data_IF_982485602251
#
_entry.id   IF_982485602251
#
_cell.length_a   1.000
_cell.length_b   1.000
_cell.length_c   1.000
_cell.angle_alpha   90.00
_cell.angle_beta   90.00
_cell.angle_gamma   90.00
#
_symmetry.space_group_name_H-M   'P 1'
#
loop_
_entity.id
_entity.type
_entity.pdbx_description
1 polymer ?
#
# COMPACT_ATOMS: atom_id res chain seq x y z
N UNK A 1 15.10 -9.49 4.17
CA UNK A 1 13.85 -9.22 3.13
C UNK A 1 12.95 -8.31 3.58
N UNK A 2 12.87 -7.13 2.47
CA UNK A 2 11.64 -6.15 2.49
C UNK A 2 10.85 -6.34 2.23
N UNK A 3 9.88 -5.84 3.64
CA UNK A 3 8.42 -6.07 3.50
C UNK A 3 7.88 -5.64 2.42
N UNK A 4 8.04 -4.57 1.85
CA UNK A 4 7.38 -4.18 0.74
C UNK A 4 7.26 -4.75 -0.65
N UNK A 5 8.73 -5.64 -0.84
CA UNK A 5 8.75 -6.52 -1.66
C UNK A 5 7.70 -7.95 -1.89
N UNK A 6 7.35 -7.84 -0.66
CA UNK A 6 6.00 -9.29 -0.67
C UNK A 6 4.67 -8.68 -1.17
N UNK A 7 4.32 -6.93 -1.46
CA UNK A 7 3.26 -7.11 -1.81
C UNK A 7 3.54 -6.79 -3.94
N UNK A 8 2.06 -7.48 -4.53
CA UNK A 8 2.22 -7.26 -5.48
C UNK A 8 2.39 -5.75 -6.46
N UNK A 9 3.21 -5.59 -7.62
CA UNK A 9 3.65 -4.36 -7.91
C UNK A 9 2.30 -3.50 -7.93
N UNK A 10 1.66 -3.45 -8.28
CA UNK A 10 0.04 -2.69 -8.03
C UNK A 10 -0.54 -2.21 -7.06
N UNK A 11 -0.15 -2.64 -5.82
CA UNK A 11 -0.77 -2.26 -4.27
C UNK A 11 0.57 -1.92 -4.24
N UNK A 12 1.79 -2.01 -4.18
CA UNK A 12 2.98 -0.90 -3.91
C UNK A 12 2.80 -0.21 -4.43
N UNK A 13 2.53 0.25 -5.99
CA UNK A 13 2.77 1.30 -6.42
C UNK A 13 1.89 2.45 -6.00
N UNK A 14 0.57 1.93 -5.73
CA UNK A 14 -0.68 2.52 -5.44
C UNK A 14 -0.09 3.10 -4.22
N UNK A 15 0.32 2.29 -3.11
CA UNK A 15 0.92 2.38 -1.66
C UNK A 15 1.62 3.76 -1.67
N UNK A 16 2.47 3.94 -2.71
CA UNK A 16 3.97 4.68 -3.16
C UNK A 16 3.18 6.16 -3.45
N UNK A 17 3.00 6.22 -4.57
CA UNK A 17 2.31 7.19 -4.63
C UNK A 17 1.47 8.01 -3.94
N UNK A 18 0.79 6.98 -3.17
CA UNK A 18 -0.59 7.87 -1.81
C UNK A 18 0.61 8.51 -0.88
N UNK A 19 1.63 8.08 0.16
CA UNK A 19 2.08 8.06 0.86
C UNK A 19 3.38 8.59 0.35
N UNK A 20 3.75 8.49 -0.23
CA UNK A 20 5.37 9.10 -0.53
C UNK A 20 4.80 10.05 -1.92
N UNK A 21 4.20 10.30 -2.96
CA UNK A 21 3.94 11.41 -3.65
C UNK A 21 2.40 12.14 -3.33
N UNK A 22 1.65 11.59 -2.62
CA UNK A 22 0.72 12.81 -2.12
C UNK A 22 -0.27 12.68 -3.45
N UNK A 23 -0.58 11.80 -4.00
CA UNK A 23 -1.54 11.80 -5.28
C UNK A 23 -3.21 11.67 -4.68
N UNK A 24 -3.58 12.05 -5.11
CA UNK A 24 -5.68 11.68 -5.06
C UNK A 24 -5.62 10.10 -5.36
N UNK A 25 -6.73 9.92 -4.90
CA UNK A 25 -7.10 8.29 -5.65
C UNK A 25 -7.10 8.15 -6.85
N UNK A 26 -8.27 9.55 -7.21
CA UNK A 26 -8.53 10.06 -8.73
C UNK A 26 -7.21 9.67 -9.79
N UNK A 27 -5.91 10.28 -9.79
CA UNK A 27 -4.76 10.20 -10.29
C UNK A 27 -4.29 9.41 -9.87
N UNK A 28 -4.52 8.42 -8.43
CA UNK A 28 -3.58 7.00 -9.07
C UNK A 28 -4.53 6.17 -9.92
N UNK A 29 -5.84 6.07 -9.75
CA UNK A 29 -6.35 5.99 -10.56
C UNK A 29 -6.15 5.57 -12.09
N UNK A 30 -5.73 6.94 -12.72
CA UNK A 30 -5.41 6.99 -14.17
C UNK A 30 -4.35 6.61 -14.03
N UNK A 31 -3.58 6.84 -13.01
CA UNK A 31 -1.75 6.31 -13.76
C UNK A 31 -1.64 4.90 -13.52
N UNK A 32 -2.75 4.21 -12.99
CA UNK A 32 -3.13 2.57 -12.85
C UNK A 32 -3.80 2.03 -13.82
N UNK A 33 -4.22 2.96 -14.58
CA UNK A 33 -5.44 2.66 -15.43
C UNK A 33 -6.77 1.44 -14.72
N UNK A 34 -7.03 1.51 -13.69
CA UNK A 34 -8.25 0.98 -12.97
C UNK A 34 -9.08 2.18 -12.05
N UNK A 35 -9.84 1.17 -11.93
CA UNK A 35 -11.09 2.04 -11.19
C UNK A 35 -10.95 2.30 -9.50
N UNK A 36 -11.40 3.38 -9.48
CA UNK A 36 -11.21 4.14 -8.12
C UNK A 36 -11.39 3.31 -6.81
N UNK A 37 -11.90 2.51 -6.90
CA UNK A 37 -12.40 1.58 -5.84
C UNK A 37 -11.47 0.30 -5.63
N UNK A 38 -10.88 0.33 -6.71
CA UNK A 38 -9.75 -0.74 -6.53
C UNK A 38 -8.27 0.11 -5.87
N UNK A 39 -7.79 1.25 -6.29
CA UNK A 39 -7.21 1.69 -5.97
C UNK A 39 -7.39 1.91 -4.05
N UNK A 40 -8.92 2.20 -3.95
CA UNK A 40 -8.69 2.47 -2.26
C UNK A 40 -8.80 1.00 -1.70
N UNK A 41 -8.97 -0.48 -2.74
CA UNK A 41 -8.57 -1.51 -2.08
C UNK A 41 -7.26 -2.34 -1.81
N UNK A 42 -6.39 -1.37 -2.77
CA UNK A 42 -4.87 -1.67 -2.48
C UNK A 42 -4.27 -1.49 -1.62
N UNK A 43 -4.69 0.30 -1.61
CA UNK A 43 -4.23 1.09 -0.40
C UNK A 43 -4.64 0.61 1.05
N UNK A 44 -5.69 0.35 1.28
CA UNK A 44 -6.32 -0.26 2.85
C UNK A 44 -5.47 -1.69 2.74
N UNK A 45 -5.55 -2.55 1.49
CA UNK A 45 -4.99 -4.48 1.82
C UNK A 45 -3.58 -3.39 2.39
N UNK A 46 -2.40 -2.67 1.38
CA UNK A 46 -1.25 -2.11 2.18
C UNK A 46 -1.02 -1.76 3.32
N UNK A 47 -1.99 -0.69 3.58
CA UNK A 47 -1.45 -0.32 5.18
C UNK A 47 -1.89 -1.54 6.25
N UNK A 48 -2.59 -2.63 5.92
CA UNK A 48 -3.39 -3.89 6.96
C UNK A 48 -2.08 -4.74 6.71
N UNK A 49 -1.59 -4.89 5.50
CA UNK A 49 0.19 -5.73 5.72
C UNK A 49 0.89 -5.22 6.55
N UNK A 50 1.56 -3.83 6.45
CA UNK A 50 2.07 -3.13 7.74
C UNK A 50 1.68 -3.06 8.59
N UNK A 51 0.36 -2.71 8.93
CA UNK A 51 -0.21 -2.63 10.39
C UNK A 51 0.50 -4.30 10.94
N UNK A 52 0.04 -5.29 10.40
CA UNK A 52 0.43 -6.66 10.75
C UNK A 52 1.89 -6.99 11.21
N UNK A 53 2.80 -5.99 10.07
CA UNK A 53 4.40 -6.55 10.47
C UNK A 53 4.31 -5.67 11.30
N UNK A 54 4.27 -4.18 11.35
CA UNK A 54 5.15 -3.68 12.69
C UNK A 54 3.85 -4.43 13.93
N UNK A 55 3.01 -4.82 13.89
CA UNK A 55 2.71 -5.39 15.41
C UNK A 55 3.38 -7.05 15.53
N UNK A 56 3.61 -7.36 14.29
CA UNK A 56 5.11 -8.76 14.59
C UNK A 56 6.62 -8.13 15.25
N UNK A 57 6.96 -6.71 14.77
CA UNK A 57 7.88 -6.23 15.70
C UNK A 57 8.08 -6.08 16.88
N UNK A 58 6.97 -5.59 17.38
CA UNK A 58 6.63 -4.87 18.94
C UNK A 58 6.36 -6.21 19.22
N UNK A 59 5.73 -7.62 18.81
CA UNK A 59 5.87 -8.63 19.58
C UNK A 59 7.13 -9.07 19.91
N UNK A 60 7.97 -9.12 18.71
CA UNK A 60 9.36 -9.57 18.91
C UNK A 60 9.98 -8.77 19.61
N UNK A 61 9.71 -7.41 19.87
CA UNK A 61 11.14 -6.51 20.37
C UNK A 61 10.45 -6.06 21.88
N UNK A 62 8.90 -6.50 22.04
CA UNK A 62 8.22 -5.98 22.99
C UNK A 62 8.75 -6.81 24.46
#
# INVERSE_FOLDING_TARGET
MNFINNLDIDTRTAFILREVDGKTYDEIAEVLRCPIGTVRSRIFRARQLILEYMDQENILNG
#
